data_IF_623285100805
#
_entry.id   IF_623285100805
#
_cell.length_a   1.000
_cell.length_b   1.000
_cell.length_c   1.000
_cell.angle_alpha   90.00
_cell.angle_beta   90.00
_cell.angle_gamma   90.00
#
_symmetry.space_group_name_H-M   'P 1'
#
loop_
_entity.id
_entity.type
_entity.pdbx_description
1 polymer ?
#
# COMPACT_ATOMS: atom_id res chain seq x y z
N UNK A 1 -8.91 -12.96 3.74
CA UNK A 1 -9.76 -11.68 4.09
C UNK A 1 -10.96 -11.73 4.34
N UNK A 2 -11.51 -11.83 5.40
CA UNK A 2 -12.74 -10.62 5.64
C UNK A 2 -12.13 -9.37 4.80
N UNK A 3 -12.56 -9.65 3.42
CA UNK A 3 -12.55 -8.42 2.92
C UNK A 3 -13.57 -7.22 3.72
N UNK A 4 -12.48 -6.32 4.42
CA UNK A 4 -13.08 -5.43 4.64
C UNK A 4 -13.41 -4.34 3.55
N UNK A 5 -13.79 -3.11 4.16
CA UNK A 5 -14.82 -2.44 3.26
C UNK A 5 -13.65 -1.60 2.68
N UNK A 6 -12.60 -1.28 3.83
CA UNK A 6 -11.48 -0.45 3.45
C UNK A 6 -10.17 -1.46 2.50
N UNK A 7 -10.13 -2.19 2.08
CA UNK A 7 -9.54 -2.93 1.15
C UNK A 7 -10.36 -3.07 -0.58
N UNK A 8 -12.02 -2.67 -0.23
CA UNK A 8 -12.63 -2.25 -1.25
C UNK A 8 -12.08 -0.60 -1.63
N UNK A 9 -11.91 -0.25 -0.87
CA UNK A 9 -12.00 1.71 -1.24
C UNK A 9 -10.46 1.54 -1.77
N UNK A 10 -9.49 1.04 -1.23
CA UNK A 10 -8.34 0.63 -1.69
C UNK A 10 -7.97 0.50 -3.20
N UNK A 11 -9.30 -0.73 -3.78
CA UNK A 11 -9.11 -1.13 -4.85
C UNK A 11 -9.72 -0.10 -5.77
N UNK A 12 -11.01 1.05 -5.53
CA UNK A 12 -11.81 1.41 -6.07
C UNK A 12 -10.44 3.14 -6.11
N UNK A 13 -9.95 3.26 -5.55
CA UNK A 13 -8.48 4.48 -5.18
C UNK A 13 -7.21 3.71 -6.54
N UNK A 14 -7.06 2.83 -6.72
CA UNK A 14 -6.08 2.14 -7.37
C UNK A 14 -6.37 2.20 -8.76
N UNK A 15 -7.74 1.60 -9.16
CA UNK A 15 -8.43 2.12 -10.45
C UNK A 15 -8.11 3.91 -10.75
N UNK A 16 -8.93 4.68 -10.02
CA UNK A 16 -8.91 6.10 -10.34
C UNK A 16 -7.72 6.43 -10.11
N UNK A 17 -6.36 6.29 -9.73
CA UNK A 17 -5.08 6.49 -9.91
C UNK A 17 -4.38 6.49 -11.17
N UNK A 18 -5.15 5.37 -11.69
CA UNK A 18 -4.84 4.78 -13.14
C UNK A 18 -5.96 5.85 -14.01
N UNK A 19 -6.86 5.87 -14.15
CA UNK A 19 -7.55 7.22 -14.96
C UNK A 19 -7.40 8.45 -14.76
N UNK A 20 -6.13 8.59 -13.40
CA UNK A 20 -5.75 10.02 -13.25
C UNK A 20 -4.44 10.19 -14.23
N UNK A 21 -3.71 8.97 -14.87
CA UNK A 21 -2.97 8.36 -15.64
C UNK A 21 -1.59 8.78 -14.82
N UNK A 22 -1.74 7.79 -13.32
CA UNK A 22 -0.43 7.61 -12.27
C UNK A 22 -0.08 5.77 -12.79
N UNK A 23 0.39 5.60 -12.16
CA UNK A 23 0.72 3.95 -12.16
C UNK A 23 0.24 3.55 -10.94
N UNK A 24 -0.40 2.50 -10.85
CA UNK A 24 -0.94 2.12 -9.33
C UNK A 24 -0.77 0.20 -9.26
N UNK A 25 -0.04 -0.32 -8.54
CA UNK A 25 -0.09 -1.08 -7.83
C UNK A 25 -0.67 -2.16 -6.89
N UNK A 26 -1.50 -3.41 -6.79
CA UNK A 26 -2.20 -3.79 -5.34
C UNK A 26 -1.60 -4.79 -4.76
N UNK A 27 -1.21 -4.75 -3.43
CA UNK A 27 -1.10 -6.21 -2.67
C UNK A 27 -2.13 -6.30 -2.31
N UNK A 28 -2.66 -7.71 -2.96
CA UNK A 28 -3.82 -8.15 -2.04
C UNK A 28 -3.36 -10.05 -1.86
N UNK A 29 -2.79 -9.55 -0.65
CA UNK A 29 -2.56 -11.21 -0.02
C UNK A 29 -3.45 -12.22 0.06
N UNK A 30 -4.25 -12.08 0.21
CA UNK A 30 -5.58 -13.01 0.03
C UNK A 30 -6.59 -12.78 -0.75
N UNK A 31 -7.02 -13.55 -1.49
CA UNK A 31 -7.99 -13.30 -2.61
C UNK A 31 -9.45 -12.88 -1.90
N UNK A 32 -10.38 -12.04 -2.28
CA UNK A 32 -11.59 -11.59 -1.45
C UNK A 32 -12.65 -13.08 -2.02
N UNK A 33 -13.41 -13.55 -1.18
CA UNK A 33 -14.55 -14.51 -1.37
C UNK A 33 -15.75 -13.81 -2.21
N UNK A 34 -15.95 -12.85 -1.99
CA UNK A 34 -17.23 -11.89 -2.15
C UNK A 34 -16.95 -11.26 -3.26
N UNK A 35 -18.12 -11.39 -4.38
CA UNK A 35 -18.33 -11.17 -5.47
C UNK A 35 -18.53 -9.36 -5.77
N UNK A 36 -18.56 -8.53 -5.12
CA UNK A 36 -18.07 -7.03 -4.99
C UNK A 36 -16.67 -7.02 -4.91
N UNK A 37 -16.10 -7.50 -4.50
CA UNK A 37 -14.43 -7.56 -4.52
C UNK A 37 -14.09 -8.01 -5.78
N UNK A 38 -14.07 -9.07 -6.38
CA UNK A 38 -13.96 -9.50 -7.49
C UNK A 38 -14.28 -8.69 -8.61
N UNK A 39 -15.22 -8.04 -8.52
CA UNK A 39 -15.82 -7.16 -9.74
C UNK A 39 -14.80 -6.00 -10.03
N UNK A 40 -14.53 -5.35 -8.17
CA UNK A 40 -13.07 -4.31 -7.97
C UNK A 40 -12.02 -4.70 -8.84
N UNK A 41 -11.76 -6.05 -8.05
CA UNK A 41 -10.48 -6.37 -8.40
C UNK A 41 -10.64 -6.53 -10.11
N UNK A 42 -11.50 -6.84 -10.99
CA UNK A 42 -11.42 -7.49 -12.58
C UNK A 42 -11.32 -5.44 -12.95
N UNK A 43 -12.10 -4.92 -12.63
CA UNK A 43 -12.14 -3.63 -13.09
C UNK A 43 -11.08 -2.56 -12.64
N UNK A 44 -10.02 -2.58 -11.55
CA UNK A 44 -8.73 -2.26 -11.64
C UNK A 44 -7.80 -3.06 -12.93
N UNK A 45 -8.06 -3.94 -12.49
CA UNK A 45 -7.23 -5.23 -14.00
C UNK A 45 -7.28 -4.57 -15.24
N UNK A 46 -8.58 -4.20 -15.46
CA UNK A 46 -8.92 -3.60 -16.67
C UNK A 46 -8.42 -2.21 -17.41
N UNK A 47 -8.25 -1.50 -16.00
CA UNK A 47 -8.09 -0.56 -16.17
C UNK A 47 -6.14 -0.14 -16.10
N UNK A 48 -5.48 -1.45 -15.97
CA UNK A 48 -4.06 -1.50 -16.24
C UNK A 48 -3.00 -1.42 -14.38
N UNK A 49 -3.93 -1.67 -13.70
CA UNK A 49 -3.20 -2.10 -11.93
C UNK A 49 -3.18 -3.46 -12.40
N UNK A 50 -1.48 -3.29 -11.91
CA UNK A 50 -0.83 -4.56 -11.40
C UNK A 50 -1.17 -5.34 -10.14
N UNK A 51 -1.32 -6.52 -9.88
CA UNK A 51 -1.85 -7.23 -8.42
C UNK A 51 -0.25 -8.39 -8.26
N UNK A 52 -0.09 -8.37 -6.80
CA UNK A 52 1.17 -9.13 -6.02
C UNK A 52 0.49 -9.70 -4.91
N UNK A 53 1.11 -10.87 -4.62
CA UNK A 53 0.64 -11.48 -3.01
C UNK A 53 1.20 -11.21 -2.01
N UNK A 54 2.18 -10.60 -2.19
CA UNK A 54 3.45 -10.06 -1.56
C UNK A 54 4.01 -8.43 -1.96
N UNK A 55 4.55 -7.85 -0.86
CA UNK A 55 5.10 -6.73 -1.39
C UNK A 55 6.56 -7.03 -2.29
N UNK A 56 6.60 -6.13 -3.37
CA UNK A 56 7.38 -7.14 -4.18
C UNK A 56 9.13 -6.40 -3.86
N UNK A 57 9.86 -7.74 -3.55
CA UNK A 57 11.24 -7.70 -2.50
C UNK A 57 12.75 -7.72 -3.28
N UNK A 58 12.43 -6.95 -4.45
CA UNK A 58 13.65 -6.44 -5.17
C UNK A 58 13.37 -7.87 -6.51
N UNK A 59 12.58 -7.66 -7.40
CA UNK A 59 12.84 -8.83 -8.36
C UNK A 59 12.29 -7.87 -9.82
N UNK A 60 13.55 -7.01 -10.38
CA UNK A 60 13.86 -6.99 -11.53
C UNK A 60 13.23 -5.44 -12.07
N UNK A 61 11.36 -5.41 -11.73
CA UNK A 61 10.91 -4.65 -12.40
C UNK A 61 10.32 -3.88 -11.52
N UNK A 62 10.02 -4.04 -10.24
CA UNK A 62 9.07 -2.99 -9.10
C UNK A 62 10.09 -3.10 -7.73
N UNK A 63 10.56 -2.45 -7.85
CA UNK A 63 11.52 -1.89 -6.67
C UNK A 63 10.12 -1.17 -5.31
N UNK A 64 10.22 -1.49 -3.89
CA UNK A 64 9.26 -0.81 -3.05
C UNK A 64 9.91 0.86 -3.06
N UNK A 65 11.38 0.85 -3.19
CA UNK A 65 11.56 2.12 -3.61
C UNK A 65 11.82 3.32 -4.66
N UNK A 66 10.82 2.80 -5.21
CA UNK A 66 10.75 3.26 -6.93
C UNK A 66 9.33 3.85 -6.53
N UNK A 67 8.40 3.66 -6.10
CA UNK A 67 6.78 4.31 -5.75
C UNK A 67 7.28 5.29 -5.06
N UNK A 68 6.53 6.51 -5.23
CA UNK A 68 6.04 7.92 -4.40
C UNK A 68 5.40 7.90 -3.61
N UNK A 69 4.36 6.65 -3.09
CA UNK A 69 3.29 6.26 -2.09
C UNK A 69 2.86 5.46 -1.92
N UNK A 70 2.89 5.10 -0.35
CA UNK A 70 2.33 3.74 -0.08
C UNK A 70 0.55 4.15 0.09
N UNK A 71 -0.13 3.17 -0.20
CA UNK A 71 -1.78 3.57 0.20
C UNK A 71 -1.78 2.08 1.25
N UNK A 72 -2.27 3.30 2.51
CA UNK A 72 -2.41 1.75 3.49
C UNK A 72 -4.15 2.06 3.59
N UNK A 73 -4.43 0.53 2.90
CA UNK A 73 -5.65 0.23 2.75
C UNK A 73 -6.19 -1.09 3.35
N UNK A 74 -5.47 -1.74 4.54
CA UNK A 74 -5.47 -2.65 5.11
C UNK A 74 -6.52 -2.98 5.95
N UNK A 75 -6.79 -2.35 6.92
CA UNK A 75 -7.42 -2.09 8.27
C UNK A 75 -7.99 -1.32 8.19
N UNK A 76 -9.49 -0.28 8.46
CA UNK A 76 -10.21 0.25 8.62
C UNK A 76 -10.64 0.17 10.31
N UNK A 77 -11.66 1.40 10.46
CA UNK A 77 -12.41 1.74 11.86
C UNK A 77 -12.72 0.48 12.53
N UNK A 78 -13.33 0.24 11.82
CA UNK A 78 -13.88 -1.63 11.83
C UNK A 78 -13.07 -2.81 12.50
N UNK A 79 -12.09 -2.97 12.81
CA UNK A 79 -11.16 -3.26 12.70
C UNK A 79 -10.85 -3.97 14.11
N UNK A 80 -10.90 -5.28 14.60
CA UNK A 80 -10.95 -5.49 15.88
C UNK A 80 -9.45 -6.81 16.19
N UNK A 81 -8.87 -6.34 17.77
CA UNK A 81 -8.38 -7.20 18.10
C UNK A 81 -6.69 -7.21 17.16
N UNK A 82 -5.29 -8.13 17.67
CA UNK A 82 -4.21 -7.75 16.60
C UNK A 82 -4.14 -8.39 15.30
N UNK A 83 -3.42 -7.73 14.61
CA UNK A 83 -3.40 -8.05 12.95
C UNK A 83 -2.82 -9.58 13.20
N UNK A 84 -3.11 -10.47 12.86
CA UNK A 84 -2.58 -11.64 11.99
C UNK A 84 -2.05 -11.97 10.84
N UNK A 85 -1.16 -12.98 10.66
CA UNK A 85 -0.58 -13.64 9.18
C UNK A 85 -1.35 -13.59 8.04
N UNK A 86 -1.96 -13.04 6.65
CA UNK A 86 -0.05 -12.42 6.12
C UNK A 86 -0.60 -10.95 6.24
N UNK A 87 -1.29 -10.26 7.62
CA UNK A 87 -1.26 -8.70 7.30
C UNK A 87 -0.10 -8.36 8.24
N UNK A 88 0.05 -9.09 9.66
CA UNK A 88 0.81 -8.97 10.25
C UNK A 88 2.20 -8.73 9.90
N UNK A 89 2.46 -9.56 8.78
CA UNK A 89 3.99 -9.69 7.89
C UNK A 89 4.03 -8.63 7.19
N UNK A 90 2.91 -8.10 6.11
CA UNK A 90 2.46 -7.32 5.60
C UNK A 90 2.84 -5.55 5.85
N UNK A 91 2.41 -5.55 7.04
CA UNK A 91 2.87 -4.09 8.26
C UNK A 91 4.04 -4.13 8.68
N UNK A 92 4.91 -5.26 9.15
CA UNK A 92 5.76 -4.78 8.77
C UNK A 92 6.78 -4.81 7.90
N UNK A 93 6.31 -5.28 6.75
CA UNK A 93 6.86 -4.97 5.28
C UNK A 93 7.24 -3.83 4.71
N UNK A 94 5.72 -2.97 5.33
CA UNK A 94 5.31 -1.93 4.83
C UNK A 94 6.17 -1.09 5.85
N UNK A 95 6.45 -1.29 6.89
CA UNK A 95 7.57 -0.32 8.21
C UNK A 95 8.41 -0.39 7.61
N UNK A 96 9.74 -1.14 7.45
CA UNK A 96 11.13 -1.47 6.82
C UNK A 96 11.03 -1.10 5.22
N UNK A 97 10.04 -1.06 4.30
CA UNK A 97 10.61 -0.72 3.30
C UNK A 97 10.40 1.65 3.64
N UNK A 98 9.67 1.78 4.18
CA UNK A 98 9.35 3.13 4.60
C UNK A 98 10.35 3.60 5.49
N UNK A 99 11.33 2.82 5.92
CA UNK A 99 12.19 2.87 6.66
C UNK A 99 13.52 3.29 5.96
N UNK A 100 13.85 2.15 5.22
CA UNK A 100 14.82 1.96 4.06
C UNK A 100 14.28 3.01 2.94
N UNK A 101 13.39 3.68 2.61
CA UNK A 101 13.48 4.67 1.75
C UNK A 101 13.97 6.11 2.53
N UNK A 102 13.29 6.36 3.83
CA UNK A 102 13.56 7.55 4.42
C UNK A 102 15.28 7.39 4.70
N UNK A 103 15.78 6.02 4.79
CA UNK A 103 17.60 6.12 5.18
C UNK A 103 18.18 6.20 3.99
N UNK A 104 17.47 6.07 2.55
CA UNK A 104 17.84 6.29 1.69
C UNK A 104 17.74 7.59 0.82
N UNK A 105 17.16 8.28 1.60
CA UNK A 105 16.59 9.72 0.89
C UNK A 105 17.84 10.57 1.97
N UNK A 106 17.72 10.21 3.17
CA UNK A 106 18.73 10.85 3.95
C UNK A 106 19.98 10.55 3.42
N UNK A 107 20.42 9.39 3.27
CA UNK A 107 21.86 9.33 2.31
C UNK A 107 21.76 10.23 0.93
N UNK A 108 21.00 10.40 0.47
CA UNK A 108 20.77 11.42 -1.12
C UNK A 108 21.47 13.00 -0.88
N UNK A 109 20.43 12.95 0.57
CA UNK A 109 20.35 14.38 1.16
C UNK A 109 21.91 15.06 1.19
N UNK A 110 22.89 14.01 1.07
CA UNK A 110 24.19 14.52 1.68
C UNK A 110 25.36 15.10 0.50
N UNK A 111 24.46 14.70 -0.76
CA UNK A 111 25.32 15.32 -2.07
C UNK A 111 24.49 16.28 -2.97
N UNK A 112 24.70 17.26 -3.20
CA UNK A 112 24.15 18.57 -4.10
C UNK A 112 22.94 19.32 -3.66
N UNK A 113 23.08 20.23 -3.71
CA UNK A 113 21.86 21.10 -3.98
C UNK A 113 20.96 21.49 -4.86
N UNK A 114 19.98 21.74 -4.14
CA UNK A 114 18.40 21.93 -4.46
C UNK A 114 17.99 21.53 -5.73
N UNK A 115 17.09 20.19 -5.86
CA UNK A 115 16.32 19.77 -6.64
C UNK A 115 15.83 18.35 -7.11
N UNK A 116 15.85 17.47 -6.20
CA UNK A 116 14.54 17.64 -5.87
C UNK A 116 14.98 16.78 -4.19
N UNK A 117 14.26 17.11 -3.47
CA UNK A 117 13.97 15.92 -1.90
C UNK A 117 13.18 14.67 -2.10
N UNK A 118 14.21 13.40 -2.49
CA UNK A 118 14.04 12.19 -2.01
C UNK A 118 13.00 12.23 -0.87
N UNK A 119 11.75 12.72 -0.49
CA UNK A 119 10.88 12.55 0.81
C UNK A 119 11.16 11.16 0.77
N UNK A 120 11.46 10.44 1.94
CA UNK A 120 10.93 9.11 3.15
C UNK A 120 9.40 8.61 2.31
N UNK A 121 9.42 7.42 1.46
CA UNK A 121 8.32 6.76 1.25
C UNK A 121 6.81 7.29 1.65
N UNK A 122 6.56 8.11 1.60
CA UNK A 122 5.06 8.78 2.39
C UNK A 122 4.00 7.25 2.44
N UNK A 123 3.36 7.19 3.60
CA UNK A 123 2.29 6.46 3.67
C UNK A 123 1.10 6.97 3.73
N UNK A 124 0.41 7.01 2.90
CA UNK A 124 -0.86 7.73 3.07
C UNK A 124 -2.53 6.20 3.91
N UNK A 125 -2.98 6.35 4.66
CA UNK A 125 -3.60 5.37 5.71
C UNK A 125 -5.44 6.18 5.17
N UNK A 126 -5.47 5.06 4.59
CA UNK A 126 -7.54 5.04 3.94
C UNK A 126 -8.36 4.95 5.65
N UNK A 127 -8.98 6.00 5.72
CA UNK A 127 -9.59 5.56 7.14
C UNK A 127 -8.85 5.51 8.28
N UNK A 128 -7.90 5.24 8.66
CA UNK A 128 -7.17 5.32 9.84
C UNK A 128 -5.67 4.25 9.39
N UNK A 129 -4.88 4.72 10.12
CA UNK A 129 -3.76 3.80 9.96
C UNK A 129 -3.88 2.18 10.48
N UNK A 130 -3.56 1.30 9.42
CA UNK A 130 -3.69 0.09 10.41
C UNK A 130 -2.36 -0.30 11.01
N UNK A 131 -3.36 -0.87 12.24
CA UNK A 131 -2.20 -1.20 13.94
C UNK A 131 -2.51 -0.06 14.74
N UNK A 132 -3.11 0.25 14.25
CA UNK A 132 -3.54 1.83 15.31
C UNK A 132 -4.80 0.91 16.18
N UNK A 133 -4.68 1.38 17.73
CA UNK A 133 -6.25 1.41 18.26
C UNK A 133 -6.75 2.55 17.75
N UNK A 134 -8.05 2.37 17.51
CA UNK A 134 -8.87 2.50 17.24
C UNK A 134 -9.97 3.52 18.68
N UNK A 135 -10.12 2.34 19.60
CA UNK A 135 -11.07 2.92 20.54
C UNK A 135 -9.69 2.67 22.18
N UNK A 136 -8.87 3.61 21.88
CA UNK A 136 -8.02 3.61 22.73
C UNK A 136 -8.16 5.01 23.06
N UNK A 137 -8.81 5.53 24.81
CA UNK A 137 -9.42 6.27 25.09
C UNK A 137 -7.73 7.25 25.65
#
# INVERSE_FOLDING_TARGET
MRAGNNGGDGLVAARHLRLFGMEANVVCPVEPKKQLYKNLIQQAKANGVEFFQELPKDVTEYHVTEYHLLVDAIFGFSFRGPPRPPYSDLLQQVAAAAAAAAAAAAAAATTTTAAAAAAALPIFSVDVPSGWDVDAD
#
